data_IF_500649574549
#
_entry.id   IF_500649574549
#
_cell.length_a   1.000
_cell.length_b   1.000
_cell.length_c   1.000
_cell.angle_alpha   90.00
_cell.angle_beta   90.00
_cell.angle_gamma   90.00
#
_symmetry.space_group_name_H-M   'P 1'
#
loop_
_entity.id
_entity.type
_entity.pdbx_description
1 polymer ?
#
# COMPACT_ATOMS: atom_id res chain seq x y z
N UNK A 1 28.52 -68.14 -49.45
CA UNK A 1 28.72 -66.37 -49.09
C UNK A 1 27.87 -66.15 -48.60
N UNK A 2 28.10 -65.96 -47.34
CA UNK A 2 27.24 -64.68 -46.09
C UNK A 2 27.15 -63.87 -46.24
N UNK A 3 26.74 -62.95 -46.46
CA UNK A 3 25.98 -61.76 -46.83
C UNK A 3 25.84 -61.24 -45.09
N UNK A 4 26.81 -60.86 -44.67
CA UNK A 4 26.02 -59.82 -43.00
C UNK A 4 25.70 -59.03 -43.11
N UNK A 5 24.17 -58.66 -43.18
CA UNK A 5 23.39 -57.26 -43.12
C UNK A 5 23.27 -56.93 -41.81
N UNK A 6 24.14 -56.04 -41.37
CA UNK A 6 24.54 -55.40 -39.93
C UNK A 6 23.12 -54.34 -39.74
N UNK A 7 22.02 -54.88 -39.31
CA UNK A 7 20.81 -54.20 -38.76
C UNK A 7 21.73 -52.71 -38.01
N UNK A 8 21.68 -51.25 -38.60
CA UNK A 8 21.81 -50.41 -37.70
C UNK A 8 20.27 -49.98 -37.29
N UNK A 9 20.55 -50.03 -35.54
CA UNK A 9 19.92 -49.93 -34.43
C UNK A 9 19.19 -48.34 -34.63
N UNK A 10 18.72 -47.95 -35.09
CA UNK A 10 18.08 -46.24 -34.96
C UNK A 10 17.90 -45.99 -33.66
N UNK A 11 18.39 -46.27 -32.76
CA UNK A 11 18.15 -45.13 -31.28
C UNK A 11 17.15 -43.75 -31.65
N UNK A 12 15.56 -44.22 -31.39
CA UNK A 12 14.89 -42.70 -31.48
C UNK A 12 15.01 -42.60 -30.10
N UNK A 13 15.57 -41.32 -29.71
CA UNK A 13 16.15 -40.52 -28.49
C UNK A 13 14.62 -39.80 -28.35
N UNK A 14 13.48 -40.25 -27.98
CA UNK A 14 12.38 -39.17 -27.52
C UNK A 14 12.59 -38.24 -26.62
N UNK A 15 12.89 -36.80 -27.19
CA UNK A 15 13.21 -35.63 -26.00
C UNK A 15 11.50 -35.60 -25.95
N UNK A 16 11.28 -35.85 -24.38
CA UNK A 16 10.22 -35.43 -23.69
C UNK A 16 10.24 -34.18 -23.61
N UNK A 17 10.05 -32.49 -24.67
CA UNK A 17 10.21 -31.56 -24.00
C UNK A 17 9.14 -30.91 -22.66
N UNK A 18 9.47 -31.30 -21.58
CA UNK A 18 8.37 -31.17 -20.42
C UNK A 18 8.23 -29.37 -20.77
N UNK A 19 7.65 -28.74 -21.32
CA UNK A 19 6.66 -27.58 -21.18
C UNK A 19 6.20 -26.83 -19.84
N UNK A 20 6.71 -26.51 -18.89
CA UNK A 20 6.47 -26.17 -17.93
C UNK A 20 5.35 -24.79 -17.96
N UNK A 21 3.88 -25.16 -17.81
CA UNK A 21 3.51 -23.92 -17.87
C UNK A 21 3.79 -23.03 -16.70
N UNK A 22 4.45 -22.22 -16.87
CA UNK A 22 4.57 -21.24 -15.41
C UNK A 22 3.02 -20.52 -15.41
N UNK A 23 2.08 -21.12 -14.90
CA UNK A 23 1.07 -20.34 -14.30
C UNK A 23 1.50 -19.17 -13.42
N UNK A 24 1.72 -17.82 -14.41
CA UNK A 24 1.71 -16.89 -13.29
C UNK A 24 0.16 -16.68 -12.93
N UNK A 25 0.16 -17.53 -11.34
CA UNK A 25 -1.11 -16.85 -11.35
C UNK A 25 -1.20 -15.56 -10.55
N UNK A 26 -1.71 -14.17 -11.57
CA UNK A 26 -1.71 -13.30 -11.48
C UNK A 26 -2.69 -13.22 -9.96
N UNK A 27 -1.96 -12.86 -8.77
CA UNK A 27 -3.04 -12.56 -7.96
C UNK A 27 -3.58 -11.02 -8.11
N UNK A 28 -5.01 -11.41 -7.59
CA UNK A 28 -6.12 -9.80 -8.18
C UNK A 28 -5.09 -8.56 -7.27
N UNK A 29 -4.54 -7.62 -7.86
CA UNK A 29 -4.52 -6.40 -7.08
C UNK A 29 -5.34 -6.02 -6.66
N UNK A 30 -5.19 -6.21 -5.25
CA UNK A 30 -6.33 -5.86 -4.30
C UNK A 30 -6.32 -4.50 -4.26
N UNK A 31 -7.19 -3.40 -4.77
CA UNK A 31 -7.26 -2.46 -5.03
C UNK A 31 -6.78 -1.76 -3.55
N UNK A 32 -5.76 -1.03 -3.51
CA UNK A 32 -5.07 -0.40 -2.08
C UNK A 32 -6.73 0.59 -1.52
N UNK A 33 -7.18 0.51 -0.19
CA UNK A 33 -8.18 1.29 0.64
C UNK A 33 -7.46 2.83 0.45
N UNK A 34 -8.32 3.45 0.08
CA UNK A 34 -8.10 4.96 -0.05
C UNK A 34 -7.22 5.75 1.20
N UNK A 35 -6.13 5.89 1.29
CA UNK A 35 -5.30 6.26 2.21
C UNK A 35 -4.05 5.33 2.38
N UNK A 36 -4.45 4.14 1.99
CA UNK A 36 -3.57 3.59 2.64
C UNK A 36 -2.52 2.25 1.61
N UNK A 37 -1.71 2.65 1.45
CA UNK A 37 -0.32 1.69 0.19
C UNK A 37 0.50 0.86 1.06
N UNK A 38 1.19 -0.07 0.37
CA UNK A 38 2.36 -0.32 0.84
C UNK A 38 3.74 0.73 1.95
N UNK A 39 3.17 2.01 1.62
CA UNK A 39 4.60 2.41 2.37
C UNK A 39 4.07 3.56 2.95
N UNK A 40 2.66 3.92 2.97
CA UNK A 40 2.08 5.03 3.71
C UNK A 40 1.20 4.73 4.19
N UNK A 41 0.29 5.37 5.32
CA UNK A 41 -1.12 5.33 6.10
C UNK A 41 -1.11 6.54 5.89
N UNK A 42 -2.32 7.08 5.35
CA UNK A 42 -2.63 8.64 5.31
C UNK A 42 -4.03 8.84 6.94
N UNK A 43 -3.82 9.59 7.71
CA UNK A 43 -4.67 10.27 8.40
C UNK A 43 -5.40 11.24 8.50
N UNK A 44 -6.38 11.55 8.41
CA UNK A 44 -6.97 12.76 8.17
C UNK A 44 -7.44 13.02 9.72
N UNK A 45 -7.42 14.78 9.88
CA UNK A 45 -8.00 14.99 11.00
C UNK A 45 -8.80 16.38 11.01
N UNK A 46 -9.59 16.63 11.39
CA UNK A 46 -10.63 18.17 11.43
C UNK A 46 -10.33 18.09 12.98
N UNK A 47 -9.66 19.26 13.23
CA UNK A 47 -9.62 20.28 14.11
C UNK A 47 -9.66 21.41 13.91
N UNK A 48 -10.13 22.28 15.33
CA UNK A 48 -10.05 23.87 15.73
C UNK A 48 -8.46 24.22 15.59
N UNK A 49 -7.79 24.45 14.71
CA UNK A 49 -6.53 24.99 14.70
C UNK A 49 -6.36 26.65 14.53
N UNK A 50 -7.38 27.76 14.28
CA UNK A 50 -7.93 28.83 14.46
C UNK A 50 -9.58 28.93 15.18
N UNK A 51 -9.49 30.36 15.43
CA UNK A 51 -11.19 30.86 15.49
C UNK A 51 -11.06 30.67 17.34
N UNK A 52 -12.26 30.44 18.01
CA UNK A 52 -12.20 30.79 19.50
C UNK A 52 -11.89 28.94 20.75
N UNK A 53 -11.67 28.22 19.95
CA UNK A 53 -11.33 27.21 20.27
C UNK A 53 -9.89 26.44 20.40
N UNK A 54 -9.13 27.84 19.43
CA UNK A 54 -7.81 27.46 18.94
C UNK A 54 -7.05 27.43 20.17
N UNK A 55 -7.15 28.19 21.65
CA UNK A 55 -6.43 28.04 22.46
C UNK A 55 -6.04 26.68 23.19
N UNK A 56 -7.39 26.19 22.83
CA UNK A 56 -7.39 24.72 23.97
C UNK A 56 -7.06 23.58 22.89
N UNK A 57 -7.27 23.48 21.45
CA UNK A 57 -7.26 22.76 20.26
C UNK A 57 -5.91 23.21 18.91
N UNK A 58 -5.97 23.64 19.00
CA UNK A 58 -5.04 24.61 17.79
C UNK A 58 -3.31 23.99 17.78
N UNK A 59 -3.12 23.45 18.88
CA UNK A 59 -1.60 22.82 18.75
C UNK A 59 -1.81 21.39 18.42
N UNK A 60 -2.98 20.61 19.00
CA UNK A 60 -3.69 18.94 18.47
C UNK A 60 -2.39 18.93 17.33
N UNK A 61 -2.73 19.22 15.92
CA UNK A 61 -2.09 18.81 14.57
C UNK A 61 -0.72 18.40 14.66
N UNK A 62 0.08 19.78 15.53
CA UNK A 62 1.26 19.85 16.11
C UNK A 62 1.91 18.52 16.37
N UNK A 63 0.88 18.48 17.89
CA UNK A 63 1.59 17.15 18.70
C UNK A 63 1.47 16.22 18.25
N UNK A 64 0.04 15.81 17.29
CA UNK A 64 0.06 14.29 16.77
C UNK A 64 0.96 14.05 15.67
N UNK A 65 1.52 15.12 14.85
CA UNK A 65 2.64 15.16 14.12
C UNK A 65 3.89 14.76 14.72
N UNK A 66 4.05 15.39 15.68
CA UNK A 66 5.45 15.30 16.35
C UNK A 66 5.34 13.61 16.87
N UNK A 67 4.52 13.15 17.47
CA UNK A 67 4.65 11.54 18.05
C UNK A 67 4.63 10.46 16.83
N UNK A 68 3.58 10.90 15.73
CA UNK A 68 3.89 10.05 14.17
C UNK A 68 5.25 10.11 13.70
N UNK A 69 5.69 11.37 13.72
CA UNK A 69 7.35 11.73 13.17
C UNK A 69 8.34 10.57 14.27
N UNK A 70 7.83 10.28 15.28
CA UNK A 70 8.76 9.33 16.20
C UNK A 70 8.57 8.06 15.47
N UNK A 71 7.16 7.65 15.45
CA UNK A 71 6.91 6.64 14.80
C UNK A 71 7.56 5.87 13.84
N UNK A 72 7.50 7.10 13.38
CA UNK A 72 8.11 6.99 11.66
C UNK A 72 9.57 6.83 11.61
N UNK A 73 10.50 7.37 12.34
CA UNK A 73 11.72 7.50 12.67
C UNK A 73 12.02 6.07 13.49
N UNK A 74 11.25 5.33 14.05
CA UNK A 74 11.58 3.88 14.74
C UNK A 74 10.87 2.95 13.97
N UNK A 75 10.35 3.08 12.65
CA UNK A 75 10.04 1.78 11.57
C UNK A 75 8.85 1.89 11.39
N UNK A 76 8.03 3.29 11.69
CA UNK A 76 7.01 3.28 11.14
C UNK A 76 5.75 2.12 11.51
N UNK A 77 4.76 1.63 11.20
CA UNK A 77 3.71 0.49 11.13
C UNK A 77 3.93 -0.34 10.19
N UNK A 78 4.09 -1.74 10.79
CA UNK A 78 4.74 -2.14 9.60
C UNK A 78 5.28 -1.97 8.60
N UNK A 79 6.12 -1.12 8.72
CA UNK A 79 7.01 -0.74 7.70
C UNK A 79 6.49 0.53 6.43
N UNK A 80 5.14 0.77 7.37
CA UNK A 80 4.29 2.32 6.23
C UNK A 80 5.00 3.30 7.50
N UNK A 81 5.09 4.37 6.77
CA UNK A 81 4.71 5.94 7.72
C UNK A 81 3.45 6.14 7.58
N UNK A 82 3.57 6.93 8.94
CA UNK A 82 1.96 7.79 9.09
C UNK A 82 2.52 8.51 8.78
N UNK A 83 1.08 9.59 7.66
CA UNK A 83 1.23 10.84 7.01
C UNK A 83 -0.32 11.98 7.71
N UNK A 84 0.23 13.05 8.53
CA UNK A 84 -0.85 13.24 8.96
C UNK A 84 -1.44 14.71 8.52
N UNK A 85 -3.12 14.62 7.41
CA UNK A 85 -3.19 15.44 6.89
C UNK A 85 -4.25 16.23 7.74
N UNK A 86 -4.10 17.67 8.53
CA UNK A 86 -4.74 18.29 9.18
C UNK A 86 -5.57 18.94 8.59
N UNK A 87 -6.94 19.36 9.09
CA UNK A 87 -7.81 20.43 8.59
C UNK A 87 -8.25 21.14 9.14
N UNK A 88 -8.63 22.78 9.15
CA UNK A 88 -8.80 23.28 10.05
C UNK A 88 -10.89 23.61 9.99
N UNK A 89 -11.28 23.22 10.97
CA UNK A 89 -12.86 23.37 11.13
C UNK A 89 -13.01 24.79 11.96
N UNK A 90 -12.25 25.64 12.25
CA UNK A 90 -12.68 26.64 13.11
C UNK A 90 -13.69 26.59 14.17
N UNK A 91 -13.96 25.00 14.74
CA UNK A 91 -15.18 24.74 15.65
C UNK A 91 -16.57 25.23 15.35
N UNK A 92 -16.40 25.26 13.91
CA UNK A 92 -17.91 25.45 13.08
C UNK A 92 -18.32 24.24 12.41
N UNK A 93 -19.43 23.36 12.84
CA UNK A 93 -19.72 22.11 12.52
C UNK A 93 -20.32 22.05 10.92
N UNK A 94 -20.66 23.39 10.39
CA UNK A 94 -20.88 23.46 9.13
C UNK A 94 -19.35 23.28 8.45
N UNK A 95 -18.13 23.98 8.80
CA UNK A 95 -16.58 23.70 8.30
C UNK A 95 -15.98 22.23 8.76
N UNK A 96 -16.66 21.84 9.87
CA UNK A 96 -16.26 20.26 10.07
C UNK A 96 -16.39 19.29 8.89
N UNK A 97 -17.82 19.16 8.66
CA UNK A 97 -18.55 18.53 7.48
C UNK A 97 -17.98 18.80 6.50
N UNK A 98 -17.62 19.93 5.79
CA UNK A 98 -16.72 20.22 5.15
C UNK A 98 -15.48 19.82 4.53
N UNK A 99 -14.83 19.71 5.69
CA UNK A 99 -13.61 19.38 5.95
C UNK A 99 -13.33 17.59 5.91
N UNK A 100 -14.18 17.26 6.57
CA UNK A 100 -14.50 15.96 7.19
C UNK A 100 -14.31 14.96 5.32
N UNK A 101 -15.50 15.55 4.69
CA UNK A 101 -15.81 15.24 3.02
C UNK A 101 -14.92 15.41 2.88
N UNK A 102 -13.33 16.33 2.65
CA UNK A 102 -12.35 16.73 1.67
C UNK A 102 -11.43 16.11 2.08
N UNK A 103 -11.09 15.38 3.20
CA UNK A 103 -10.37 14.48 4.18
C UNK A 103 -10.92 13.10 3.48
N UNK A 104 -12.29 12.53 2.67
CA UNK A 104 -12.42 11.03 2.50
C UNK A 104 -12.31 10.89 0.91
N UNK A 105 -13.11 12.18 0.54
CA UNK A 105 -13.06 12.18 -0.79
C UNK A 105 -11.73 12.71 -1.73
#
# INVERSE_FOLDING_TARGET
MIRNTRMKRISIVSAVAVAGAMVLSTLPAQAADPGVTSTEIKLGLSSPQTGTAALSYGKLPKAMKAYFDYINANGGVYGRKIKLVARDDKYLPTQAATQTTNLVL
#
